data_IF_337304676017
#
_entry.id   IF_337304676017
#
_cell.length_a   1.000
_cell.length_b   1.000
_cell.length_c   1.000
_cell.angle_alpha   90.00
_cell.angle_beta   90.00
_cell.angle_gamma   90.00
#
_symmetry.space_group_name_H-M   'P 1'
#
loop_
_entity.id
_entity.type
_entity.pdbx_description
1 polymer ?
#
# COMPACT_ATOMS: atom_id res chain seq x y z
N UNK A 1 -14.84 2.29 -16.09
CA UNK A 1 -14.13 1.00 -16.54
C UNK A 1 -12.91 1.47 -15.34
N UNK A 2 -13.19 0.62 -14.25
CA UNK A 2 -12.54 0.12 -13.00
C UNK A 2 -10.68 -0.27 -13.56
N UNK A 3 -9.61 0.43 -13.91
CA UNK A 3 -8.38 0.49 -14.02
C UNK A 3 -8.17 -0.60 -12.66
N UNK A 4 -8.02 -1.97 -13.06
CA UNK A 4 -7.46 -3.08 -11.82
C UNK A 4 -5.73 -2.54 -13.05
N UNK A 5 -5.49 -1.82 -11.66
CA UNK A 5 -4.15 -1.73 -11.90
C UNK A 5 -3.82 -3.70 -11.61
N UNK A 6 -2.74 -3.69 -13.20
CA UNK A 6 -2.72 -5.04 -13.31
C UNK A 6 -1.62 -5.65 -12.85
N UNK A 7 -2.15 -6.36 -11.98
CA UNK A 7 -1.35 -7.47 -10.70
C UNK A 7 -0.36 -8.08 -10.85
N UNK A 8 0.06 -8.18 -12.96
CA UNK A 8 1.46 -8.53 -13.14
C UNK A 8 2.88 -7.90 -12.92
N UNK A 9 2.54 -6.58 -12.68
CA UNK A 9 3.85 -5.51 -12.59
C UNK A 9 4.16 -6.22 -11.29
N UNK A 10 3.45 -6.96 -10.45
CA UNK A 10 4.34 -6.93 -9.38
C UNK A 10 3.99 -5.83 -7.70
N UNK A 11 3.28 -6.19 -6.75
CA UNK A 11 3.89 -5.73 -5.95
C UNK A 11 4.54 -5.75 -5.41
N UNK A 12 5.03 -4.29 -4.37
CA UNK A 12 6.43 -4.52 -3.49
C UNK A 12 6.41 -4.24 -1.94
N UNK A 13 6.22 -5.76 -1.83
CA UNK A 13 5.59 -5.65 -0.20
C UNK A 13 6.88 -5.44 0.57
N UNK A 14 7.07 -4.83 1.82
CA UNK A 14 7.27 -4.70 2.96
C UNK A 14 7.27 -5.92 3.67
N UNK A 15 8.18 -6.41 4.29
CA UNK A 15 8.25 -7.98 5.18
C UNK A 15 7.61 -7.20 6.57
N UNK A 16 6.78 -7.76 7.41
CA UNK A 16 7.06 -7.45 8.80
C UNK A 16 6.75 -8.86 9.45
N UNK A 17 7.08 -8.82 11.02
CA UNK A 17 6.86 -10.33 11.36
C UNK A 17 6.16 -11.07 11.59
N UNK A 18 4.96 -10.54 11.32
CA UNK A 18 3.36 -10.70 11.32
C UNK A 18 2.72 -11.09 9.78
N UNK A 19 3.69 -10.45 8.71
CA UNK A 19 3.39 -10.75 7.51
C UNK A 19 3.69 -9.87 6.29
N UNK A 20 3.22 -8.41 5.89
CA UNK A 20 3.79 -7.69 5.11
C UNK A 20 2.50 -6.36 4.27
N UNK A 21 3.46 -5.36 4.51
CA UNK A 21 2.20 -4.47 3.41
C UNK A 21 3.02 -4.31 2.38
N UNK A 22 2.06 -3.22 1.85
CA UNK A 22 2.10 -2.58 0.41
C UNK A 22 1.32 -1.56 -0.12
N UNK A 23 1.47 -0.49 -0.94
CA UNK A 23 0.48 0.27 -1.45
C UNK A 23 0.84 0.38 -2.24
N UNK A 24 -0.04 1.59 -2.65
CA UNK A 24 -0.50 2.32 -4.58
C UNK A 24 -0.85 3.70 -4.28
N UNK A 25 -1.08 4.06 -5.28
CA UNK A 25 -0.99 5.57 -5.36
C UNK A 25 -2.19 6.26 -4.46
N UNK A 26 -3.46 5.49 -4.21
CA UNK A 26 -4.51 5.23 -3.70
C UNK A 26 -4.68 5.05 -2.33
N UNK A 27 -4.21 3.45 -2.06
CA UNK A 27 -4.80 2.49 -1.25
C UNK A 27 -3.06 1.82 -0.37
N UNK A 28 -3.48 1.65 0.72
CA UNK A 28 -2.54 0.91 1.21
C UNK A 28 -2.61 -0.73 2.05
N UNK A 29 -2.37 -1.42 1.74
CA UNK A 29 -2.67 -2.64 1.46
C UNK A 29 -1.66 -3.37 2.54
N UNK A 30 -2.53 -4.09 3.81
CA UNK A 30 -1.40 -4.89 5.22
C UNK A 30 -2.22 -6.53 4.90
N UNK A 31 -0.84 -7.19 4.82
CA UNK A 31 -1.37 -8.98 4.88
C UNK A 31 -0.60 -9.19 6.67
N UNK A 32 -2.26 -9.90 6.88
CA UNK A 32 -1.47 -10.43 7.88
C UNK A 32 -1.64 -11.98 8.29
N UNK A 33 -0.60 -12.90 8.23
CA UNK A 33 -0.67 -14.44 8.47
C UNK A 33 -1.23 -14.30 9.76
N UNK A 34 -2.16 -15.46 9.88
CA UNK A 34 -3.16 -15.84 11.44
C UNK A 34 -3.08 -17.14 11.47
N UNK A 35 -3.43 -17.91 12.32
CA UNK A 35 -3.11 -19.53 12.44
C UNK A 35 -4.30 -19.61 12.25
N UNK A 36 -4.06 -21.13 11.06
CA UNK A 36 -5.40 -21.58 10.64
C UNK A 36 -6.63 -21.81 11.57
N UNK A 37 -7.66 -21.60 10.72
CA UNK A 37 -9.22 -21.38 11.98
C UNK A 37 -9.65 -20.50 11.97
N UNK A 38 -8.56 -19.25 12.28
CA UNK A 38 -8.91 -18.21 13.07
C UNK A 38 -10.39 -18.06 12.73
N UNK A 39 -11.26 -17.35 13.46
CA UNK A 39 -12.80 -16.94 13.21
C UNK A 39 -12.92 -15.55 13.31
N UNK A 40 -13.07 -14.98 12.11
CA UNK A 40 -14.09 -13.29 12.65
C UNK A 40 -14.09 -12.61 14.04
N UNK A 41 -15.09 -13.66 14.59
CA UNK A 41 -14.85 -12.91 16.13
C UNK A 41 -13.45 -13.07 16.89
N UNK A 42 -12.36 -13.44 16.73
CA UNK A 42 -11.41 -13.43 17.31
C UNK A 42 -10.59 -12.60 17.05
N UNK A 43 -11.20 -11.81 15.72
CA UNK A 43 -10.10 -10.52 14.64
C UNK A 43 -11.26 -9.23 15.89
N UNK A 44 -10.44 -7.81 16.09
CA UNK A 44 -10.79 -7.22 16.72
C UNK A 44 -10.09 -6.13 15.82
N UNK A 45 -10.36 -5.70 14.76
CA UNK A 45 -9.31 -4.56 14.16
C UNK A 45 -10.22 -3.49 14.54
N UNK A 46 -9.52 -2.44 14.50
CA UNK A 46 -10.20 -0.55 14.61
C UNK A 46 -9.46 0.16 13.53
N UNK A 47 -10.14 0.62 12.48
CA UNK A 47 -9.45 1.19 11.25
C UNK A 47 -9.90 2.84 11.78
N UNK A 48 -8.80 3.52 12.05
CA UNK A 48 -8.92 4.99 12.35
C UNK A 48 -8.37 5.91 11.35
N UNK A 49 -8.80 6.98 11.19
CA UNK A 49 -7.95 8.39 9.88
C UNK A 49 -6.65 8.14 9.77
N UNK A 50 -6.09 7.88 11.74
CA UNK A 50 -4.54 8.44 11.73
C UNK A 50 -3.92 7.02 12.44
N UNK A 51 -4.67 6.01 12.60
CA UNK A 51 -4.59 5.32 13.88
C UNK A 51 -5.15 3.80 13.44
N UNK A 52 -4.26 2.71 13.76
CA UNK A 52 -4.33 1.25 13.61
C UNK A 52 -4.62 0.44 14.42
N UNK A 53 -5.27 -0.49 14.29
CA UNK A 53 -5.53 -1.51 16.01
C UNK A 53 -6.05 -2.37 15.59
N UNK A 54 -5.01 -3.29 15.16
CA UNK A 54 -5.44 -4.86 15.13
C UNK A 54 -5.19 -6.21 16.14
N UNK A 55 -5.81 -6.64 16.65
CA UNK A 55 -6.01 -7.81 17.78
C UNK A 55 -6.56 -9.38 17.37
N UNK A 56 -5.72 -10.15 17.31
CA UNK A 56 -6.29 -11.36 17.19
C UNK A 56 -6.12 -12.40 18.15
N UNK A 57 -7.61 -13.24 18.16
CA UNK A 57 -7.53 -14.15 19.42
C UNK A 57 -6.76 -13.30 20.80
N UNK A 58 -6.87 -12.20 21.16
CA UNK A 58 -6.56 -11.41 22.26
C UNK A 58 -5.20 -10.89 22.32
N UNK A 59 -4.66 -11.22 21.14
CA UNK A 59 -2.76 -10.49 20.93
C UNK A 59 -2.88 -9.73 20.00
N UNK A 60 -2.26 -8.35 20.59
CA UNK A 60 -2.04 -7.33 19.78
C UNK A 60 -1.19 -7.67 18.46
N UNK A 61 -1.05 -7.42 17.28
CA UNK A 61 -0.63 -7.96 16.18
C UNK A 61 0.12 -6.29 15.86
N UNK A 62 -0.64 -5.64 15.41
CA UNK A 62 -0.16 -3.80 15.04
C UNK A 62 -1.07 -3.07 16.26
N UNK A 63 -0.31 -2.09 16.39
CA UNK A 63 -1.13 -0.96 16.90
C UNK A 63 -0.24 0.06 16.99
N UNK A 64 -0.75 1.23 16.37
CA UNK A 64 -0.25 2.59 16.03
C UNK A 64 -0.61 3.39 15.56
N UNK A 65 0.05 4.50 15.36
CA UNK A 65 -0.39 5.66 14.45
C UNK A 65 -0.07 5.42 12.84
N UNK A 66 -1.05 5.83 11.93
CA UNK A 66 -0.51 5.21 10.92
C UNK A 66 0.65 6.67 10.00
N UNK A 67 1.40 6.49 9.48
CA UNK A 67 2.29 7.30 8.35
C UNK A 67 1.71 8.66 8.23
N UNK A 68 0.44 7.97 7.23
CA UNK A 68 -0.15 9.57 6.95
C UNK A 68 -1.88 9.31 7.20
N UNK A 69 -2.66 9.97 6.86
CA UNK A 69 -3.99 10.23 7.37
C UNK A 69 -4.54 9.26 6.04
N UNK A 70 -5.71 8.39 6.42
CA UNK A 70 -6.31 7.74 5.81
C UNK A 70 -7.91 7.78 5.49
N UNK A 71 -8.68 7.72 4.82
CA UNK A 71 -9.92 7.65 4.87
C UNK A 71 -10.71 6.66 5.40
N UNK A 72 -11.01 6.93 6.91
CA UNK A 72 -11.50 6.02 7.87
C UNK A 72 -12.73 4.91 7.29
N UNK A 73 -13.51 5.82 6.37
CA UNK A 73 -14.85 5.63 6.38
C UNK A 73 -14.38 4.34 5.01
N UNK A 74 -13.51 4.93 4.09
CA UNK A 74 -12.98 3.41 2.69
C UNK A 74 -12.36 2.75 3.25
N UNK A 75 -11.76 2.79 4.91
CA UNK A 75 -11.02 1.35 5.21
C UNK A 75 -12.03 0.52 5.42
N UNK A 76 -11.35 -0.81 4.22
CA UNK A 76 -11.91 -2.45 5.12
C UNK A 76 -10.68 -3.25 5.50
N UNK A 77 -11.38 -4.41 6.22
CA UNK A 77 -10.59 -5.79 6.66
C UNK A 77 -11.44 -6.63 6.16
N UNK A 78 -10.40 -7.56 5.77
CA UNK A 78 -11.42 -8.89 5.04
C UNK A 78 -9.90 -10.39 5.88
N UNK A 79 -11.14 -11.20 6.37
CA UNK A 79 -10.16 -12.55 6.81
C UNK A 79 -10.44 -13.86 5.91
N UNK A 80 -9.73 -13.89 4.54
CA UNK A 80 -9.15 -14.66 3.82
C UNK A 80 -8.85 -16.03 4.11
N UNK A 81 -9.64 -17.17 3.67
CA UNK A 81 -9.85 -18.25 3.77
C UNK A 81 -9.03 -19.00 5.64
N UNK A 82 -9.81 -18.37 6.36
CA UNK A 82 -9.22 -17.97 8.18
C UNK A 82 -7.95 -18.13 8.19
N UNK A 83 -7.12 -17.72 7.36
CA UNK A 83 -5.72 -17.75 7.71
C UNK A 83 -4.87 -16.70 7.06
N UNK A 84 -5.58 -15.41 6.69
CA UNK A 84 -4.77 -14.17 6.56
C UNK A 84 -6.02 -13.12 5.98
N UNK A 85 -4.97 -12.58 7.34
CA UNK A 85 -6.17 -10.78 7.20
C UNK A 85 -5.72 -9.83 6.51
N UNK A 86 -6.48 -9.35 5.44
CA UNK A 86 -6.35 -8.37 4.93
C UNK A 86 -6.72 -7.12 5.01
N UNK A 87 -6.34 -5.45 5.10
CA UNK A 87 -6.77 -4.58 5.30
C UNK A 87 -6.18 -3.95 3.96
N UNK A 88 -7.10 -3.18 4.06
CA UNK A 88 -7.18 -1.79 2.71
C UNK A 88 -7.63 -0.34 3.52
N UNK A 89 -6.58 0.20 3.07
CA UNK A 89 -6.90 1.75 3.84
C UNK A 89 -6.59 2.60 2.62
N UNK A 90 -7.59 3.79 2.27
CA UNK A 90 -7.47 4.66 1.52
C UNK A 90 -6.54 5.60 2.04
N UNK A 91 -5.70 5.96 1.11
CA UNK A 91 -5.11 7.18 1.42
C UNK A 91 -5.89 8.93 0.79
N UNK A 92 -5.85 9.74 1.71
CA UNK A 92 -6.51 10.69 1.87
C UNK A 92 -5.11 11.48 0.78
N UNK A 93 -3.97 11.56 0.86
CA UNK A 93 -3.80 12.54 -0.43
C UNK A 93 -2.82 10.72 -1.57
N UNK A 94 -3.44 11.34 -2.67
CA UNK A 94 -3.78 10.06 -3.69
C UNK A 94 -2.27 10.59 -5.09
N UNK A 95 -1.47 11.35 -4.66
CA UNK A 95 -0.46 11.47 -5.12
C UNK A 95 0.60 10.83 -5.51
N UNK A 96 1.77 10.74 -6.25
CA UNK A 96 3.00 9.37 -6.58
C UNK A 96 3.84 10.06 -5.87
N UNK A 97 4.06 10.93 -5.47
CA UNK A 97 5.23 12.17 -4.10
C UNK A 97 4.94 11.60 -2.88
N UNK A 98 3.15 10.80 -2.61
CA UNK A 98 2.89 10.12 -1.66
C UNK A 98 3.49 9.02 -0.93
N UNK A 99 4.61 8.58 -1.35
CA UNK A 99 5.08 7.11 -0.72
C UNK A 99 5.39 6.95 0.55
N UNK A 100 4.53 6.15 1.27
CA UNK A 100 4.55 6.34 2.38
C UNK A 100 6.60 5.08 2.66
N UNK A 101 6.82 5.64 3.32
CA UNK A 101 8.11 5.24 4.10
C UNK A 101 8.24 4.02 5.05
N UNK A 102 6.99 4.22 5.83
CA UNK A 102 6.97 2.89 6.72
C UNK A 102 5.15 3.22 6.97
N UNK A 103 4.88 2.01 7.74
CA UNK A 103 3.14 1.53 7.87
C UNK A 103 2.76 2.25 8.94
N UNK A 104 3.92 2.41 9.86
CA UNK A 104 3.07 3.21 11.23
C UNK A 104 4.59 4.68 11.29
N UNK A 105 4.30 5.39 12.11
CA UNK A 105 4.92 6.63 12.32
C UNK A 105 6.21 6.14 13.56
N UNK A 106 7.35 5.40 12.46
CA UNK A 106 8.75 5.42 13.12
C UNK A 106 8.32 3.62 13.16
N UNK A 107 7.51 2.91 12.69
CA UNK A 107 8.10 1.65 12.58
C UNK A 107 7.33 0.49 11.29
N UNK A 108 8.00 -0.24 11.20
CA UNK A 108 7.78 -0.94 10.22
C UNK A 108 8.12 -0.41 8.27
N UNK A 109 9.25 0.09 8.77
CA UNK A 109 9.64 1.41 7.44
C UNK A 109 10.38 0.53 6.56
N UNK A 110 9.88 1.02 5.02
CA UNK A 110 10.75 0.21 3.98
C UNK A 110 12.22 0.74 4.19
N UNK A 111 13.02 -0.25 4.22
CA UNK A 111 14.33 0.28 3.79
C UNK A 111 14.99 0.97 2.47
N UNK A 112 15.88 1.54 2.30
CA UNK A 112 16.05 2.85 1.34
C UNK A 112 16.34 2.48 0.08
N UNK A 113 16.27 1.32 -0.01
CA UNK A 113 16.12 0.28 -1.76
C UNK A 113 14.92 0.00 -1.56
N UNK A 114 13.78 -0.99 -0.83
CA UNK A 114 12.19 -0.68 -1.46
C UNK A 114 11.74 0.17 -1.31
N UNK A 115 11.95 1.44 -0.51
CA UNK A 115 11.44 2.90 -1.12
C UNK A 115 11.95 3.34 -2.18
N UNK A 116 12.75 3.23 -2.51
CA UNK A 116 12.84 3.71 -3.71
C UNK A 116 12.45 2.76 -5.24
N UNK A 117 12.26 1.44 -4.43
CA UNK A 117 11.63 0.78 -5.25
C UNK A 117 9.86 0.87 -5.18
N UNK A 118 9.32 1.34 -4.44
CA UNK A 118 7.69 1.71 -4.32
C UNK A 118 7.67 2.92 -4.90
N UNK A 119 8.43 3.82 -4.48
CA UNK A 119 8.25 5.14 -5.41
C UNK A 119 8.21 5.11 -6.78
N UNK A 120 9.45 4.08 -7.04
CA UNK A 120 8.97 3.94 -8.79
C UNK A 120 7.86 3.33 -9.30
N UNK A 121 7.22 2.27 -8.73
CA UNK A 121 6.69 1.41 -8.70
C UNK A 121 5.11 2.36 -8.65
N UNK A 122 4.99 3.83 -7.90
CA UNK A 122 3.95 4.50 -7.83
C UNK A 122 4.04 5.39 -9.14
N UNK A 123 5.40 6.28 -9.06
CA UNK A 123 5.29 6.53 -10.59
C UNK A 123 5.06 6.09 -11.90
N UNK A 124 5.33 4.49 -12.00
CA UNK A 124 4.71 3.81 -13.38
C UNK A 124 3.24 3.80 -13.36
N UNK A 125 2.49 3.39 -12.11
CA UNK A 125 1.10 3.47 -11.98
C UNK A 125 0.39 5.34 -12.47
N UNK A 126 0.96 6.07 -12.09
CA UNK A 126 0.86 7.72 -12.32
C UNK A 126 1.01 7.30 -13.72
N UNK A 127 1.94 7.27 -14.76
CA UNK A 127 2.38 7.10 -15.58
C UNK A 127 1.78 6.77 -16.58
N UNK A 128 1.32 5.05 -16.61
CA UNK A 128 0.15 4.46 -17.25
C UNK A 128 -1.18 5.02 -17.23
N UNK A 129 -1.28 5.53 -15.88
CA UNK A 129 -2.65 6.45 -15.57
C UNK A 129 -3.08 7.40 -16.66
N UNK A 130 -1.90 8.01 -16.86
CA UNK A 130 -1.99 9.44 -17.76
C UNK A 130 -1.96 8.95 -19.15
N UNK A 131 -1.54 7.70 -19.36
CA UNK A 131 -0.97 7.36 -20.68
C UNK A 131 -1.85 6.31 -21.11
N UNK A 132 -2.98 5.90 -21.52
CA UNK A 132 -4.04 4.72 -20.64
C UNK A 132 -3.59 4.10 -22.63
N UNK A 133 -3.06 4.78 -23.86
CA UNK A 133 -2.91 3.77 -25.00
C UNK A 133 -1.47 3.10 -24.94
N UNK A 134 -0.83 3.46 -24.06
CA UNK A 134 0.83 3.06 -24.42
C UNK A 134 1.06 1.65 -23.32
N UNK A 135 1.59 0.70 -23.80
CA UNK A 135 1.82 -0.91 -23.19
C UNK A 135 3.39 -0.13 -22.16
N UNK A 136 3.45 -0.41 -21.04
CA UNK A 136 4.62 0.52 -20.35
C UNK A 136 4.86 -1.13 -19.57
N UNK A 137 4.21 -2.27 -19.64
CA UNK A 137 4.97 -3.61 -18.95
C UNK A 137 6.03 -3.83 -19.11
N UNK A 138 6.95 -3.80 -19.79
CA UNK A 138 8.44 -3.35 -19.87
C UNK A 138 9.16 -2.87 -20.14
N UNK A 139 8.59 -1.43 -19.66
CA UNK A 139 9.45 -0.57 -19.25
C UNK A 139 9.70 -0.08 -17.88
N UNK A 140 11.38 0.05 -17.69
CA UNK A 140 12.47 0.72 -16.83
C UNK A 140 12.47 2.00 -16.98
N UNK A 141 12.01 2.34 -15.52
CA UNK A 141 11.97 3.98 -15.57
C UNK A 141 13.65 4.00 -14.66
N UNK A 142 14.33 4.91 -15.60
CA UNK A 142 15.46 5.34 -14.94
C UNK A 142 15.84 7.00 -14.87
N UNK A 143 16.12 7.46 -13.91
CA UNK A 143 15.94 8.62 -13.58
C UNK A 143 16.01 9.02 -12.15
N UNK A 144 15.57 10.65 -11.39
CA UNK A 144 15.48 10.98 -10.29
C UNK A 144 14.24 10.74 -9.62
N UNK A 145 13.95 10.15 -8.79
CA UNK A 145 12.61 9.73 -7.96
C UNK A 145 12.14 10.69 -7.09
N UNK A 146 13.07 11.64 -6.75
CA UNK A 146 12.38 11.76 -5.06
C UNK A 146 11.74 12.87 -5.08
N UNK A 147 10.49 13.29 -6.20
CA UNK A 147 9.75 13.88 -6.09
C UNK A 147 8.27 13.00 -7.01
N UNK A 148 8.03 11.84 -6.98
CA UNK A 148 7.21 11.29 -8.20
C UNK A 148 7.53 10.94 -9.54
N UNK A 149 8.94 11.40 -9.84
CA UNK A 149 9.42 11.25 -11.17
C UNK A 149 9.06 12.89 -11.98
N UNK A 150 10.02 12.24 -13.54
CA UNK A 150 9.52 13.28 -14.22
C UNK A 150 8.15 13.76 -14.74
N UNK A 151 7.73 15.05 -14.90
CA UNK A 151 6.19 14.96 -15.48
C UNK A 151 6.79 15.45 -16.84
N UNK A 152 5.81 14.43 -17.49
CA UNK A 152 5.65 14.70 -19.04
C UNK A 152 4.63 15.21 -19.76
N UNK A 153 3.70 15.55 -18.59
CA UNK A 153 2.60 16.32 -18.73
C UNK A 153 2.85 17.57 -19.91
N UNK A 154 4.11 18.10 -20.04
CA UNK A 154 4.38 19.26 -20.62
C UNK A 154 5.40 18.89 -22.39
N UNK A 155 4.99 17.81 -22.74
CA UNK A 155 5.74 16.93 -24.15
C UNK A 155 4.81 16.72 -24.96
N UNK A 156 3.17 17.40 -24.73
CA UNK A 156 2.27 16.87 -25.70
C UNK A 156 2.42 18.42 -25.84
N UNK A 157 2.75 18.46 -26.96
CA UNK A 157 2.80 20.10 -28.08
C UNK A 157 3.28 19.59 -29.20
#
# INVERSE_FOLDING_TARGET
MSVHFDERSGVVPCKTPWGCWYQTMEEVFIEVGVPHGTSAKEVRCRLGARDVELHVKGKEIIKGKLFETTVSDEATWTLEDKCLIRIILMKTNREAGNCWSSLLEGEYCANAWLQDQMQRKLTLERFQRENPGFDFSGAEISGNFTSGGPDFSSLQK
#
